data_IF_701813501655
#
_entry.id   IF_701813501655
#
_cell.length_a   1.000
_cell.length_b   1.000
_cell.length_c   1.000
_cell.angle_alpha   90.00
_cell.angle_beta   90.00
_cell.angle_gamma   90.00
#
_symmetry.space_group_name_H-M   'P 1'
#
loop_
_entity.id
_entity.type
_entity.pdbx_description
1 polymer ?
#
# COMPACT_ATOMS: atom_id res chain seq x y z
N UNK A 1 8.11 -7.84 -9.42
CA UNK A 1 8.36 -8.89 -10.17
C UNK A 1 7.11 -9.95 -10.51
N UNK A 2 7.02 -10.19 -11.72
CA UNK A 2 5.89 -11.13 -12.16
C UNK A 2 6.28 -12.24 -12.56
N UNK A 3 5.31 -13.48 -13.02
CA UNK A 3 5.49 -14.93 -13.16
C UNK A 3 4.96 -14.60 -14.67
N UNK A 4 5.78 -14.40 -15.82
CA UNK A 4 5.62 -14.15 -16.89
C UNK A 4 4.60 -15.27 -18.14
N UNK A 5 4.15 -16.23 -17.34
CA UNK A 5 3.23 -17.25 -17.77
C UNK A 5 1.85 -17.48 -17.39
N UNK A 6 1.81 -16.56 -16.00
CA UNK A 6 0.36 -16.50 -15.48
C UNK A 6 -0.06 -14.89 -15.33
N UNK A 7 0.67 -14.08 -15.17
CA UNK A 7 0.35 -12.75 -15.30
C UNK A 7 0.25 -12.44 -13.57
N UNK A 8 0.84 -12.95 -12.75
CA UNK A 8 1.04 -12.88 -11.56
C UNK A 8 2.04 -12.44 -10.83
N UNK A 9 1.97 -11.35 -9.83
CA UNK A 9 3.03 -10.70 -9.19
C UNK A 9 3.65 -11.71 -8.54
N UNK A 10 4.57 -12.20 -8.15
CA UNK A 10 5.54 -13.22 -7.41
C UNK A 10 6.34 -12.76 -6.41
N UNK A 11 6.58 -11.25 -6.15
CA UNK A 11 7.17 -10.15 -5.41
C UNK A 11 7.39 -9.19 -5.57
N UNK A 12 7.59 -7.88 -4.67
CA UNK A 12 7.40 -6.88 -4.59
C UNK A 12 9.01 -6.07 -3.92
N UNK A 13 9.31 -4.69 -4.30
CA UNK A 13 10.59 -4.54 -3.70
C UNK A 13 9.65 -3.09 -3.14
N UNK A 14 9.26 -2.30 -1.91
CA UNK A 14 9.17 -1.43 -1.14
C UNK A 14 10.36 -0.65 -1.26
N UNK A 15 10.32 0.44 -1.66
CA UNK A 15 11.44 1.61 -1.45
C UNK A 15 11.30 2.99 -0.86
N UNK A 16 11.58 3.13 0.13
CA UNK A 16 11.06 3.89 1.54
C UNK A 16 12.11 5.53 0.52
N UNK A 17 11.41 6.27 -0.21
CA UNK A 17 12.06 7.60 -0.31
C UNK A 17 12.53 8.92 0.83
N UNK A 18 13.24 8.82 1.10
CA UNK A 18 13.42 10.17 2.10
C UNK A 18 14.02 11.21 1.28
N UNK A 19 14.13 12.37 2.05
CA UNK A 19 14.80 13.39 1.01
C UNK A 19 16.43 13.03 1.04
N UNK A 20 16.95 13.59 -0.19
CA UNK A 20 18.57 13.63 -0.85
C UNK A 20 19.70 12.83 0.24
N UNK A 21 19.65 13.03 1.23
CA UNK A 21 20.61 13.17 2.42
C UNK A 21 20.66 11.70 2.77
N UNK A 22 20.04 10.91 2.75
CA UNK A 22 20.18 8.91 3.40
C UNK A 22 19.95 8.08 2.61
N UNK A 23 20.49 7.18 2.61
CA UNK A 23 20.29 5.76 1.32
C UNK A 23 18.88 5.42 1.95
N UNK A 24 18.06 5.60 0.71
CA UNK A 24 16.64 5.24 1.27
C UNK A 24 16.80 3.30 1.03
N UNK A 25 16.13 2.85 2.26
CA UNK A 25 15.47 1.93 2.65
C UNK A 25 14.55 1.36 2.08
N UNK A 26 15.30 0.06 1.51
CA UNK A 26 14.30 -1.18 0.34
C UNK A 26 13.75 -2.30 1.31
N UNK A 27 12.81 -3.06 1.13
CA UNK A 27 12.26 -3.87 1.99
C UNK A 27 11.79 -4.69 0.34
N UNK A 28 12.13 -6.12 0.71
CA UNK A 28 11.26 -7.33 -0.12
C UNK A 28 10.25 -7.88 0.34
N UNK A 29 9.18 -7.97 -0.29
CA UNK A 29 8.40 -8.87 -0.21
C UNK A 29 7.73 -10.02 -0.59
N UNK A 30 7.83 -11.54 -0.36
CA UNK A 30 7.86 -12.21 -1.71
C UNK A 30 6.22 -12.69 -1.44
N UNK A 31 5.60 -13.49 -2.13
CA UNK A 31 4.77 -14.19 -2.36
C UNK A 31 4.56 -15.68 -1.26
N UNK A 32 3.20 -16.07 -0.54
CA UNK A 32 2.77 -17.08 -0.09
C UNK A 32 1.75 -17.77 -0.85
N UNK A 33 1.20 -18.82 -0.64
CA UNK A 33 0.75 -19.72 -1.34
C UNK A 33 -0.79 -18.89 -1.12
N UNK A 34 -1.75 -18.96 -0.07
CA UNK A 34 -2.29 -18.53 0.11
C UNK A 34 -2.51 -16.74 -0.16
N UNK A 35 -3.17 -16.26 -1.04
CA UNK A 35 -3.52 -15.21 -2.33
C UNK A 35 -4.14 -14.21 -1.01
N UNK A 36 -5.10 -15.14 -0.33
CA UNK A 36 -5.70 -13.87 0.44
C UNK A 36 -5.30 -13.17 1.42
N UNK A 37 -3.95 -14.04 2.10
CA UNK A 37 -2.93 -13.61 2.56
C UNK A 37 -1.72 -12.94 2.75
N UNK A 38 -1.29 -13.26 1.30
CA UNK A 38 0.26 -12.49 0.29
C UNK A 38 -0.24 -11.25 0.28
N UNK A 39 1.08 -10.62 0.37
CA UNK A 39 0.88 -8.96 1.06
C UNK A 39 1.43 -8.27 -0.55
N UNK A 40 1.89 -9.54 -1.20
CA UNK A 40 2.40 -8.82 -3.07
C UNK A 40 0.60 -8.74 -3.24
N UNK A 41 0.07 -9.69 -3.30
CA UNK A 41 -1.11 -9.79 -4.39
C UNK A 41 -2.17 -8.79 -3.92
N UNK A 42 -2.25 -8.44 -2.40
CA UNK A 42 -2.87 -7.43 -2.03
C UNK A 42 -2.84 -6.13 -2.17
N UNK A 43 -1.30 -6.10 -2.52
CA UNK A 43 -0.84 -4.89 -2.77
C UNK A 43 -0.77 -4.35 -4.38
N UNK A 44 -0.28 -5.26 -5.70
CA UNK A 44 -0.77 -5.54 -6.63
C UNK A 44 -2.46 -4.72 -6.91
N UNK A 45 -2.99 -5.41 -6.61
CA UNK A 45 -4.79 -5.29 -6.84
C UNK A 45 -5.06 -3.76 -6.08
N UNK A 46 -4.40 -3.67 -4.87
CA UNK A 46 -4.84 -2.07 -4.70
C UNK A 46 -3.82 -0.98 -5.75
N UNK A 47 -2.67 -1.32 -6.47
CA UNK A 47 -1.97 -0.48 -6.79
C UNK A 47 -2.72 0.08 -8.40
N UNK A 48 -3.67 -1.46 -8.82
CA UNK A 48 -4.33 -1.58 -9.94
C UNK A 48 -5.41 -0.82 -9.90
N UNK A 49 -6.02 -0.87 -8.93
CA UNK A 49 -7.26 -0.22 -8.64
C UNK A 49 -7.07 0.91 -8.09
N UNK A 50 -6.23 1.68 -7.92
CA UNK A 50 -5.81 3.19 -7.63
C UNK A 50 -5.08 3.50 -8.63
N UNK A 51 -4.34 2.87 -9.65
CA UNK A 51 -3.83 3.19 -11.03
C UNK A 51 -4.53 4.95 -11.62
N UNK A 52 -5.43 4.78 -12.26
CA UNK A 52 -6.15 5.60 -12.88
C UNK A 52 -6.06 6.91 -12.25
N UNK A 53 -6.29 6.83 -10.88
CA UNK A 53 -6.95 7.29 -9.96
C UNK A 53 -6.04 8.29 -9.03
N UNK A 54 -4.47 8.08 -9.41
CA UNK A 54 -3.41 8.55 -9.17
C UNK A 54 -3.03 9.80 -9.78
N UNK A 55 -3.81 9.99 -11.07
CA UNK A 55 -3.33 11.00 -12.03
C UNK A 55 -3.11 12.76 -11.41
N UNK A 56 -3.81 13.38 -10.77
CA UNK A 56 -4.15 14.23 -10.01
C UNK A 56 -3.31 14.80 -8.71
N UNK A 57 -2.66 13.60 -8.32
CA UNK A 57 -1.73 13.52 -6.96
C UNK A 57 -0.42 14.29 -7.68
N UNK A 58 0.69 14.47 -6.68
CA UNK A 58 1.84 14.50 -6.81
C UNK A 58 3.04 13.91 -7.50
N UNK A 59 3.81 13.98 -8.08
CA UNK A 59 4.90 12.77 -8.52
C UNK A 59 5.31 12.10 -7.08
N UNK A 60 5.64 12.78 -6.34
CA UNK A 60 6.20 12.41 -4.53
C UNK A 60 5.08 11.15 -3.81
N UNK A 61 3.55 11.32 -4.44
CA UNK A 61 2.93 10.89 -3.40
C UNK A 61 2.76 9.61 -3.18
N UNK A 62 2.32 9.12 -1.83
CA UNK A 62 2.44 8.00 -0.97
C UNK A 62 1.45 6.83 -1.46
N UNK A 63 2.52 5.67 -1.03
CA UNK A 63 1.56 4.51 -1.35
C UNK A 63 0.14 4.38 -1.54
N UNK A 64 -0.25 4.46 0.04
CA UNK A 64 -1.08 4.88 0.42
C UNK A 64 -2.37 5.87 0.58
N UNK A 65 -3.06 5.88 0.27
CA UNK A 65 -4.63 7.22 -0.28
C UNK A 65 -5.13 7.27 1.21
N UNK A 66 -5.94 8.21 1.21
CA UNK A 66 -7.35 8.91 2.41
C UNK A 66 -7.94 9.00 1.52
N UNK A 67 -9.77 8.63 2.11
CA UNK A 67 -10.93 9.28 1.08
C UNK A 67 -10.78 8.36 -0.64
N UNK A 68 -10.49 7.23 -0.16
CA UNK A 68 -11.02 6.23 -1.13
C UNK A 68 -12.17 5.97 -1.36
N UNK A 69 -13.20 6.29 -0.76
CA UNK A 69 -14.61 6.12 -0.10
C UNK A 69 -15.47 7.30 -1.61
N UNK A 70 -14.47 8.95 -1.54
CA UNK A 70 -15.18 9.75 -2.38
C UNK A 70 -15.43 9.20 -3.84
N UNK A 71 -15.93 9.84 -4.38
CA UNK A 71 -16.20 9.74 -5.59
C UNK A 71 -16.20 10.84 -6.60
N UNK A 72 -15.39 11.92 -5.49
CA UNK A 72 -14.67 12.80 -6.20
C UNK A 72 -13.71 12.61 -6.35
N UNK A 73 -12.19 12.01 -7.46
CA UNK A 73 -10.96 11.97 -7.32
C UNK A 73 -9.79 12.98 -6.34
N UNK A 74 -10.51 14.15 -6.86
CA UNK A 74 -9.82 15.36 -6.16
C UNK A 74 -9.64 15.52 -4.67
N UNK A 75 -10.38 14.77 -4.00
CA UNK A 75 -10.06 14.44 -2.54
C UNK A 75 -9.24 13.00 -2.13
N UNK A 76 -9.14 12.70 -2.92
CA UNK A 76 -7.94 11.49 -2.73
C UNK A 76 -6.25 12.60 -2.25
N UNK A 77 -6.16 11.55 -1.64
CA UNK A 77 -4.78 12.29 -0.76
C UNK A 77 -3.73 11.05 -0.74
N UNK A 78 -2.42 11.67 -0.14
CA UNK A 78 -1.16 10.21 0.60
C UNK A 78 -1.68 10.88 1.93
N UNK A 79 -1.66 9.68 2.61
CA UNK A 79 -1.87 9.15 4.24
C UNK A 79 -0.75 10.21 4.50
N UNK A 80 -1.54 10.57 5.96
CA UNK A 80 -0.44 10.69 7.09
C UNK A 80 0.09 10.20 7.85
N UNK A 81 1.40 9.82 8.32
CA UNK A 81 1.99 8.85 9.01
C UNK A 81 1.38 8.52 10.52
N UNK A 82 0.30 9.53 10.92
CA UNK A 82 0.20 9.31 12.22
C UNK A 82 -1.02 8.40 11.89
N UNK A 83 -1.69 8.56 10.86
CA UNK A 83 -3.38 7.79 10.38
C UNK A 83 -2.88 6.08 9.42
N UNK A 84 -2.19 5.89 9.44
CA UNK A 84 -1.20 4.68 9.06
C UNK A 84 -0.54 3.83 10.31
N UNK A 85 -0.40 4.84 11.79
CA UNK A 85 0.22 4.08 12.80
C UNK A 85 -1.21 3.71 13.55
N UNK A 86 -2.50 4.49 13.33
CA UNK A 86 -3.36 4.37 13.88
C UNK A 86 -4.46 2.68 13.55
N UNK A 87 -4.11 2.59 11.86
CA UNK A 87 -4.72 1.60 11.47
C UNK A 87 -4.66 0.09 12.25
N UNK A 88 -3.81 -0.74 12.35
CA UNK A 88 -3.18 -1.67 12.88
C UNK A 88 -3.76 -1.52 14.20
N UNK A 89 -3.77 -0.60 14.97
CA UNK A 89 -4.90 -0.24 16.82
C UNK A 89 -6.39 -0.55 16.09
N UNK A 90 -6.71 0.42 15.33
CA UNK A 90 -8.25 0.12 14.92
C UNK A 90 -8.58 -1.09 13.97
N UNK A 91 -8.03 -1.97 13.53
CA UNK A 91 -8.12 -3.18 12.71
C UNK A 91 -8.23 -4.29 13.64
N UNK A 92 -7.17 -4.28 14.87
CA UNK A 92 -7.46 -5.02 16.40
C UNK A 92 -8.47 -4.68 16.78
N UNK A 93 -8.98 -3.75 17.46
CA UNK A 93 -10.33 -3.46 17.96
C UNK A 93 -11.66 -3.99 17.30
N UNK A 94 -11.90 -3.54 15.94
CA UNK A 94 -12.51 -4.18 14.84
C UNK A 94 -12.81 -5.78 15.04
N UNK A 95 -11.94 -6.18 15.15
CA UNK A 95 -11.16 -7.84 14.72
C UNK A 95 -11.95 -8.38 16.52
N UNK A 96 -11.90 -7.48 17.84
CA UNK A 96 -12.07 -8.03 19.09
C UNK A 96 -10.78 -8.43 19.43
N UNK A 97 -9.61 -8.02 18.99
CA UNK A 97 -8.09 -8.25 19.82
C UNK A 97 -8.03 -7.47 20.52
N UNK A 98 -7.80 -8.04 21.95
CA UNK A 98 -7.40 -6.95 23.04
C UNK A 98 -5.93 -6.44 23.06
N UNK A 99 -6.11 -5.18 22.98
CA UNK A 99 -4.60 -4.57 23.03
C UNK A 99 -3.89 -4.22 24.52
N UNK A 100 -3.53 -5.28 24.95
CA UNK A 100 -2.58 -4.88 26.61
C UNK A 100 -1.53 -4.28 25.90
#
# INVERSE_FOLDING_TARGET
>A
MMDNDKNIPIGVTLTARQPKEIKAKMSNIVTIEDRNKCPVHTLWVFCQATKERRNHLTEGHKLFLTNLEDMDQTKWQSVQPSTIASWPKRIMQDAGIEMN
#
